data_IF_302784194083
#
_entry.id   IF_302784194083
#
_cell.length_a   1.000
_cell.length_b   1.000
_cell.length_c   1.000
_cell.angle_alpha   90.00
_cell.angle_beta   90.00
_cell.angle_gamma   90.00
#
_symmetry.space_group_name_H-M   'P 1'
#
loop_
_entity.id
_entity.type
_entity.pdbx_description
1 polymer ?
#
# COMPACT_ATOMS: atom_id res chain seq x y z
N UNK A 1 15.15 7.53 -21.24
CA UNK A 1 15.59 6.41 -21.45
C UNK A 1 15.75 5.00 -20.66
N UNK A 2 15.03 4.90 -19.50
CA UNK A 2 14.43 3.61 -18.33
C UNK A 2 13.62 3.42 -19.26
N UNK A 3 12.58 4.39 -19.59
CA UNK A 3 11.08 3.98 -20.16
C UNK A 3 10.94 3.92 -21.63
N UNK A 4 11.97 4.05 -22.37
CA UNK A 4 12.35 4.33 -23.84
C UNK A 4 12.33 2.61 -24.66
N UNK A 5 11.25 2.22 -24.89
CA UNK A 5 11.33 1.05 -25.74
C UNK A 5 12.15 1.02 -26.85
N UNK A 6 12.63 1.98 -27.61
CA UNK A 6 13.38 1.59 -28.35
C UNK A 6 15.29 2.32 -27.98
N UNK A 7 15.22 2.00 -26.34
CA UNK A 7 16.23 1.95 -25.96
C UNK A 7 17.01 0.61 -25.62
N UNK A 8 18.32 0.03 -25.88
CA UNK A 8 18.69 -1.27 -25.91
C UNK A 8 19.08 -1.53 -24.61
N UNK A 9 19.00 -2.84 -24.52
CA UNK A 9 19.47 -3.25 -23.18
C UNK A 9 20.40 -3.36 -22.44
N UNK A 10 21.61 -2.68 -23.11
CA UNK A 10 22.97 -2.29 -22.29
C UNK A 10 22.93 -1.22 -22.03
N UNK A 11 22.34 -0.22 -22.90
CA UNK A 11 22.47 1.50 -22.66
C UNK A 11 21.21 1.22 -21.23
N UNK A 12 20.21 0.95 -21.00
CA UNK A 12 19.15 0.43 -20.12
C UNK A 12 20.16 0.33 -18.92
N UNK A 13 20.49 -0.99 -18.89
CA UNK A 13 21.18 -1.53 -18.01
C UNK A 13 22.81 -0.39 -17.31
N UNK A 14 23.42 0.63 -18.23
CA UNK A 14 24.30 1.51 -17.36
C UNK A 14 23.40 2.45 -17.15
N UNK A 15 22.38 3.18 -17.71
CA UNK A 15 21.79 4.04 -16.97
C UNK A 15 20.68 3.49 -15.68
N UNK A 16 20.72 2.71 -15.15
CA UNK A 16 19.99 1.31 -14.20
C UNK A 16 21.62 1.98 -13.14
N UNK A 17 22.74 1.69 -13.63
CA UNK A 17 23.85 0.93 -12.42
C UNK A 17 23.90 2.67 -12.08
N UNK A 18 23.77 3.55 -13.12
CA UNK A 18 24.27 4.98 -13.25
C UNK A 18 23.61 5.67 -11.75
N UNK A 19 22.01 5.04 -11.88
CA UNK A 19 20.95 5.74 -10.75
C UNK A 19 21.37 5.36 -9.46
N UNK A 20 21.27 3.68 -9.62
CA UNK A 20 21.87 3.50 -8.39
C UNK A 20 23.52 3.40 -7.45
N UNK A 21 24.41 4.11 -8.63
CA UNK A 21 25.63 5.16 -7.81
C UNK A 21 25.02 6.12 -7.36
N UNK A 22 24.16 7.07 -7.79
CA UNK A 22 24.10 7.95 -7.47
C UNK A 22 23.08 7.97 -5.72
N UNK A 23 21.91 6.84 -6.19
CA UNK A 23 21.99 6.66 -4.38
C UNK A 23 23.00 6.17 -3.60
N UNK A 24 23.31 5.53 -3.60
CA UNK A 24 24.62 4.67 -3.08
C UNK A 24 25.99 5.45 -2.82
N UNK A 25 26.51 6.61 -3.42
CA UNK A 25 27.02 7.46 -3.43
C UNK A 25 27.36 9.08 -2.84
N UNK A 26 25.48 8.86 -1.89
CA UNK A 26 24.96 10.08 -1.37
C UNK A 26 24.79 11.43 -2.31
N UNK A 27 25.15 11.00 -4.00
CA UNK A 27 25.17 12.19 -4.96
C UNK A 27 24.10 12.68 -4.76
N UNK A 28 22.59 11.83 -4.86
CA UNK A 28 21.06 12.18 -4.08
C UNK A 28 21.07 11.70 -3.03
N UNK A 29 20.51 12.69 -2.25
CA UNK A 29 20.25 12.24 -0.63
C UNK A 29 18.72 12.72 -0.59
N UNK A 30 18.52 12.59 0.90
CA UNK A 30 17.22 13.07 1.33
C UNK A 30 17.33 14.69 1.45
N UNK A 31 18.47 15.33 1.51
CA UNK A 31 18.62 17.12 1.60
C UNK A 31 18.71 17.35 -0.11
N UNK A 32 18.77 16.63 -1.06
CA UNK A 32 18.56 17.26 -2.06
C UNK A 32 17.16 17.67 -2.96
N UNK A 33 16.86 18.98 -3.49
CA UNK A 33 15.58 19.54 -3.51
C UNK A 33 15.05 18.65 -4.51
N UNK A 34 13.56 18.40 -4.19
CA UNK A 34 12.35 18.01 -4.63
C UNK A 34 12.94 16.31 -4.87
N UNK A 35 13.55 15.60 -3.60
CA UNK A 35 13.90 14.28 -3.60
C UNK A 35 12.50 13.59 -3.77
N UNK A 36 11.30 13.58 -2.66
CA UNK A 36 10.07 13.21 -2.94
C UNK A 36 9.60 12.91 -3.97
N UNK A 37 9.50 13.78 -5.15
CA UNK A 37 8.83 13.62 -6.00
C UNK A 37 9.93 12.73 -7.13
N UNK A 38 11.28 13.16 -7.37
CA UNK A 38 12.02 11.96 -8.00
C UNK A 38 12.21 10.71 -7.71
N UNK A 39 12.01 10.12 -6.13
CA UNK A 39 11.84 8.96 -5.72
C UNK A 39 10.27 8.52 -6.23
N UNK A 40 9.70 9.14 -6.58
CA UNK A 40 8.27 8.89 -7.57
C UNK A 40 8.71 8.69 -8.84
N UNK A 41 9.39 9.52 -9.04
CA UNK A 41 8.91 9.27 -10.76
C UNK A 41 9.94 8.11 -10.89
N UNK A 42 11.02 8.02 -10.13
CA UNK A 42 12.02 6.68 -10.35
C UNK A 42 11.27 5.90 -10.29
N UNK A 43 10.51 5.47 -9.35
CA UNK A 43 9.77 4.10 -8.85
C UNK A 43 8.76 4.06 -10.08
N UNK A 44 8.14 4.89 -10.58
CA UNK A 44 6.98 4.88 -11.41
C UNK A 44 8.49 4.41 -12.93
N UNK A 45 9.31 5.04 -13.01
CA UNK A 45 10.16 4.52 -14.44
C UNK A 45 10.75 3.11 -14.39
N UNK A 46 11.13 3.05 -12.77
CA UNK A 46 11.96 1.16 -13.24
C UNK A 46 10.93 0.29 -12.67
N UNK A 47 9.75 0.54 -12.01
CA UNK A 47 8.13 -0.68 -12.39
C UNK A 47 7.49 -0.53 -13.63
N UNK A 48 8.05 0.28 -14.64
CA UNK A 48 7.22 0.49 -15.82
C UNK A 48 8.34 0.37 -17.06
N UNK A 49 9.64 0.12 -16.99
CA UNK A 49 11.07 0.03 -17.41
C UNK A 49 10.50 -0.49 -18.37
N UNK A 50 10.96 0.45 -19.62
CA UNK A 50 10.77 -0.37 -21.16
C UNK A 50 12.32 -0.40 -21.76
N UNK A 51 12.42 -1.39 -22.70
CA UNK A 51 13.46 -1.55 -23.66
C UNK A 51 13.37 -2.71 -24.89
N UNK A 52 14.55 -1.87 -25.76
CA UNK A 52 14.21 -3.08 -26.83
C UNK A 52 15.41 -4.25 -26.82
N UNK A 53 13.96 -5.65 -26.17
CA UNK A 53 14.31 -6.54 -26.33
C UNK A 53 15.42 -7.22 -27.51
N UNK A 54 17.00 -7.47 -27.02
CA UNK A 54 17.74 -8.09 -27.72
C UNK A 54 18.12 -9.50 -27.64
N UNK A 55 18.41 -9.33 -26.02
CA UNK A 55 19.14 -10.87 -26.18
C UNK A 55 18.67 -11.50 -24.77
N UNK A 56 18.59 -12.53 -24.26
CA UNK A 56 17.39 -12.82 -23.57
C UNK A 56 18.20 -12.73 -22.02
N UNK A 57 19.69 -13.02 -22.06
CA UNK A 57 20.80 -13.11 -20.93
C UNK A 57 20.31 -10.88 -20.73
N UNK A 58 21.52 -10.57 -21.81
CA UNK A 58 20.82 -9.00 -21.44
C UNK A 58 19.98 -8.57 -20.82
N UNK A 59 18.49 -9.06 -21.19
CA UNK A 59 17.28 -8.82 -21.08
C UNK A 59 17.42 -9.17 -19.34
N UNK A 60 17.69 -10.43 -18.90
CA UNK A 60 17.89 -10.87 -17.64
C UNK A 60 18.77 -9.68 -16.36
N UNK A 61 19.95 -9.28 -17.42
CA UNK A 61 20.82 -8.42 -16.39
C UNK A 61 20.06 -7.03 -16.03
N UNK A 62 19.27 -6.68 -17.44
CA UNK A 62 18.49 -5.75 -16.89
C UNK A 62 17.41 -5.46 -15.64
N UNK A 63 16.62 -6.65 -15.85
CA UNK A 63 15.47 -7.03 -14.45
C UNK A 63 16.14 -7.31 -13.49
N UNK A 64 17.44 -7.79 -13.30
CA UNK A 64 17.92 -7.76 -12.27
C UNK A 64 18.19 -6.22 -11.52
N UNK A 65 18.54 -5.19 -12.33
CA UNK A 65 19.54 -4.47 -11.77
C UNK A 65 18.39 -3.18 -11.28
N UNK A 66 17.13 -3.31 -11.88
CA UNK A 66 15.87 -3.09 -12.06
C UNK A 66 15.45 -3.50 -10.26
N UNK A 67 15.66 -4.63 -10.35
CA UNK A 67 15.36 -5.13 -8.83
C UNK A 67 16.02 -4.90 -8.04
N UNK A 68 17.47 -4.83 -8.26
CA UNK A 68 18.44 -4.25 -7.06
C UNK A 68 18.12 -2.83 -7.25
N UNK A 69 17.64 -1.91 -7.73
CA UNK A 69 17.54 -0.77 -7.36
C UNK A 69 16.47 -0.48 -6.51
N UNK A 70 15.00 -1.09 -6.90
CA UNK A 70 13.92 -1.01 -6.35
C UNK A 70 14.13 -1.46 -4.75
N UNK A 71 15.31 -2.63 -4.37
CA UNK A 71 15.46 -2.92 -2.99
C UNK A 71 15.99 -2.26 -2.29
N UNK A 72 17.07 -1.43 -3.25
CA UNK A 72 18.21 -0.22 -2.63
C UNK A 72 17.19 0.75 -2.33
N UNK A 73 15.92 1.58 -3.41
CA UNK A 73 15.87 2.31 -2.96
C UNK A 73 14.31 2.34 -1.32
N UNK A 74 13.80 1.27 -1.50
CA UNK A 74 13.45 0.91 0.31
C UNK A 74 14.30 0.54 0.80
N UNK A 75 15.11 -0.06 1.13
CA UNK A 75 16.26 0.21 1.87
C UNK A 75 16.80 1.23 2.79
N UNK A 76 16.86 2.10 1.67
CA UNK A 76 17.52 3.50 1.76
C UNK A 76 16.61 4.53 3.10
N UNK A 77 17.09 5.58 3.93
CA UNK A 77 16.44 6.43 4.46
C UNK A 77 15.47 7.60 3.62
N UNK A 78 15.48 7.62 2.37
CA UNK A 78 14.70 8.59 1.48
C UNK A 78 13.72 7.80 1.03
N UNK A 79 13.47 6.14 1.04
CA UNK A 79 13.05 4.51 1.24
C UNK A 79 11.36 5.73 1.57
N UNK A 80 11.91 6.16 2.54
CA UNK A 80 10.35 7.02 3.27
C UNK A 80 9.36 8.10 2.99
N UNK A 81 10.06 8.57 1.75
CA UNK A 81 9.85 9.68 1.62
C UNK A 81 8.95 8.70 0.05
N UNK A 82 8.86 7.43 -0.47
CA UNK A 82 8.12 6.75 -1.28
C UNK A 82 6.38 7.12 -0.64
N UNK A 83 5.28 6.71 -1.47
CA UNK A 83 3.79 6.56 -1.10
C UNK A 83 3.68 5.27 -1.15
N UNK A 84 3.13 4.80 -1.08
CA UNK A 84 2.18 3.31 -0.57
C UNK A 84 2.01 2.94 -1.92
N UNK A 85 1.53 3.65 -3.01
CA UNK A 85 1.02 3.18 -4.51
C UNK A 85 3.23 3.00 -4.84
N UNK A 86 3.50 3.63 -4.78
CA UNK A 86 5.20 3.51 -5.61
C UNK A 86 5.49 2.26 -4.94
N UNK A 87 5.46 1.61 -3.40
CA UNK A 87 6.10 1.00 -3.02
C UNK A 87 5.17 -0.60 -3.42
N UNK A 88 3.95 -0.63 -2.98
CA UNK A 88 3.17 -1.77 -3.67
C UNK A 88 3.24 -1.91 -5.37
N UNK A 89 3.57 -0.64 -5.87
CA UNK A 89 4.11 -1.45 -7.51
C UNK A 89 5.25 -2.06 -7.88
N UNK A 90 6.41 -1.62 -6.68
CA UNK A 90 7.50 -2.20 -6.75
C UNK A 90 7.39 -3.61 -6.65
N UNK A 91 6.65 -3.79 -5.39
CA UNK A 91 6.30 -5.31 -4.63
C UNK A 91 5.72 -6.03 -6.07
N UNK A 92 4.63 -5.85 -6.40
CA UNK A 92 3.86 -5.82 -7.54
C UNK A 92 5.08 -6.88 -8.57
N UNK A 93 6.00 -5.86 -8.96
CA UNK A 93 7.16 -6.01 -10.21
C UNK A 93 7.85 -6.78 -9.77
N UNK A 94 7.99 -7.19 -8.54
CA UNK A 94 9.46 -7.98 -8.02
C UNK A 94 8.28 -9.51 -7.94
N UNK A 95 7.29 -9.43 -7.70
CA UNK A 95 6.38 -10.70 -7.26
C UNK A 95 5.71 -11.43 -8.85
N UNK A 96 5.96 -10.26 -9.61
CA UNK A 96 5.48 -10.92 -11.79
C UNK A 96 6.66 -11.85 -11.74
N UNK A 97 8.14 -10.77 -11.40
CA UNK A 97 9.37 -11.36 -11.88
C UNK A 97 10.00 -12.79 -11.02
N UNK A 98 8.95 -13.01 -10.06
CA UNK A 98 9.39 -13.85 -8.92
C UNK A 98 8.98 -15.98 -9.75
N UNK A 99 7.39 -14.87 -10.27
CA UNK A 99 6.39 -16.10 -10.87
C UNK A 99 6.56 -16.01 -12.69
N UNK A 100 7.12 -15.74 -13.35
CA UNK A 100 7.28 -15.80 -14.46
C UNK A 100 8.09 -16.85 -15.19
N UNK A 101 7.33 -17.72 -15.22
CA UNK A 101 8.44 -19.15 -15.97
C UNK A 101 8.93 -19.17 -17.22
N UNK A 102 9.09 -17.51 -17.90
CA UNK A 102 9.77 -16.94 -19.11
C UNK A 102 11.14 -17.13 -18.21
N UNK A 103 11.45 -16.50 -17.35
CA UNK A 103 12.81 -16.22 -17.23
C UNK A 103 13.32 -17.44 -16.55
N UNK A 104 14.93 -16.97 -16.09
CA UNK A 104 15.74 -18.21 -15.60
C UNK A 104 15.45 -18.54 -14.21
N UNK A 105 16.15 -19.59 -13.55
CA UNK A 105 15.54 -19.45 -12.24
C UNK A 105 16.63 -19.03 -11.23
N UNK A 106 17.25 -18.62 -11.79
CA UNK A 106 18.59 -17.57 -10.92
C UNK A 106 17.98 -16.22 -10.95
N UNK A 107 17.15 -15.66 -11.96
CA UNK A 107 16.79 -14.47 -11.91
C UNK A 107 15.43 -14.62 -10.27
N UNK A 108 14.68 -15.49 -10.99
CA UNK A 108 13.27 -16.15 -10.00
C UNK A 108 13.95 -16.39 -8.46
N UNK A 109 15.02 -17.14 -8.12
CA UNK A 109 15.49 -16.82 -7.00
C UNK A 109 16.22 -15.41 -6.51
N UNK A 110 16.72 -14.53 -7.10
CA UNK A 110 17.26 -13.32 -7.14
C UNK A 110 16.16 -12.36 -6.38
N UNK A 111 15.14 -12.38 -7.30
CA UNK A 111 13.64 -11.95 -7.29
C UNK A 111 13.08 -12.21 -5.69
N UNK A 112 13.16 -13.78 -5.55
CA UNK A 112 12.48 -14.18 -4.16
C UNK A 112 13.28 -13.44 -3.18
N UNK A 113 14.65 -13.98 -3.02
CA UNK A 113 15.49 -13.47 -2.18
C UNK A 113 15.14 -11.32 -2.06
N UNK A 114 15.33 -10.77 -3.19
CA UNK A 114 15.10 -9.37 -3.13
C UNK A 114 13.10 -8.79 -2.18
N UNK A 115 13.02 -9.97 -2.45
CA UNK A 115 11.49 -9.39 -2.10
C UNK A 115 11.31 -9.74 -0.77
N UNK A 116 11.81 -10.95 -0.29
CA UNK A 116 11.69 -10.73 1.33
C UNK A 116 12.65 -9.74 1.76
N UNK A 117 13.57 -9.26 1.48
CA UNK A 117 14.34 -7.88 2.04
C UNK A 117 13.70 -7.06 2.14
N UNK A 118 13.11 -6.32 0.65
CA UNK A 118 12.16 -5.29 0.85
C UNK A 118 10.95 -5.72 1.65
N UNK A 119 10.03 -6.81 1.82
CA UNK A 119 9.23 -6.94 2.97
C UNK A 119 9.68 -7.10 4.37
N UNK A 120 10.65 -7.37 4.49
CA UNK A 120 11.82 -7.07 6.19
C UNK A 120 11.49 -5.47 5.91
N UNK A 121 11.99 -4.98 5.08
CA UNK A 121 12.28 -3.23 5.50
C UNK A 121 11.16 -2.54 5.67
N UNK A 122 10.29 -3.50 4.78
CA UNK A 122 8.96 -3.03 4.94
C UNK A 122 8.07 -2.99 6.61
N UNK A 123 8.42 -4.47 7.15
CA UNK A 123 7.63 -4.50 8.75
C UNK A 123 8.42 -4.19 9.42
N UNK A 124 9.96 -3.92 9.37
CA UNK A 124 10.60 -2.87 10.62
C UNK A 124 10.37 -1.34 10.40
N UNK A 125 10.19 -0.88 9.11
CA UNK A 125 9.53 0.74 9.39
C UNK A 125 7.54 0.55 10.04
N UNK A 126 7.70 -0.54 9.90
CA UNK A 126 5.50 -0.77 10.16
C UNK A 126 6.04 -0.79 11.87
N UNK A 127 6.89 -1.67 12.37
CA UNK A 127 7.09 -2.01 13.61
C UNK A 127 8.17 -0.65 14.66
N UNK A 128 8.29 0.19 13.91
CA UNK A 128 8.72 1.37 13.68
C UNK A 128 7.70 2.70 14.14
N UNK A 129 6.45 2.25 13.74
CA UNK A 129 5.07 3.69 13.65
C UNK A 129 4.18 3.36 15.05
N UNK A 130 5.12 2.05 16.01
CA UNK A 130 3.84 2.39 16.90
C UNK A 130 4.53 2.99 18.14
N UNK A 131 4.14 4.40 18.41
CA UNK A 131 3.42 4.24 20.09
C UNK A 131 3.19 5.95 19.77
N UNK A 132 3.41 7.10 19.65
CA UNK A 132 3.22 7.95 19.72
C UNK A 132 2.04 8.82 19.51
N UNK A 133 1.91 8.80 18.12
CA UNK A 133 0.27 9.50 18.29
C UNK A 133 -0.91 8.60 18.86
N UNK A 134 -0.99 7.43 19.07
CA UNK A 134 -1.92 6.82 19.78
C UNK A 134 -1.86 7.25 21.17
N UNK A 135 -0.73 7.23 22.28
CA UNK A 135 -0.60 7.62 23.08
C UNK A 135 -1.19 9.20 23.52
N UNK A 136 -0.37 10.32 22.16
CA UNK A 136 -1.27 11.66 22.56
C UNK A 136 -2.95 11.45 22.61
N UNK A 137 -3.43 10.77 21.59
CA UNK A 137 -4.83 11.28 21.26
C UNK A 137 -5.83 11.12 22.36
N UNK A 138 -5.40 9.50 22.64
CA UNK A 138 -6.26 9.05 23.84
C UNK A 138 -6.03 9.83 25.31
N UNK A 139 -5.00 10.21 26.04
CA UNK A 139 -4.65 10.82 26.78
C UNK A 139 -5.50 11.97 26.91
N UNK A 140 -5.27 12.64 26.02
CA UNK A 140 -5.76 13.81 25.39
C UNK A 140 -7.13 13.88 25.46
N UNK A 141 -7.95 12.51 25.00
CA UNK A 141 -9.56 12.43 24.88
C UNK A 141 -9.65 12.36 26.26
N UNK A 142 -9.17 11.31 27.10
CA UNK A 142 -9.04 10.76 28.01
C UNK A 142 -9.93 11.97 29.54
N UNK A 143 -8.39 12.97 28.87
CA UNK A 143 -8.66 14.21 30.03
C UNK A 143 -9.93 15.24 29.86
N UNK A 144 -10.24 15.21 28.23
CA UNK A 144 -11.44 16.12 28.02
C UNK A 144 -12.85 15.76 28.63
N UNK A 145 -12.90 14.39 28.23
CA UNK A 145 -13.61 13.07 28.71
C UNK A 145 -13.95 13.80 30.61
N UNK A 146 -12.76 13.61 31.51
CA UNK A 146 -12.68 13.92 32.66
C UNK A 146 -13.39 15.71 32.85
N UNK A 147 -12.45 16.54 32.13
CA UNK A 147 -12.83 17.75 32.25
C UNK A 147 -14.19 18.06 31.84
N UNK A 148 -15.05 17.26 31.10
CA UNK A 148 -16.32 17.33 30.71
C UNK A 148 -17.65 17.31 31.56
N UNK A 149 -17.00 15.62 32.26
CA UNK A 149 -17.36 15.02 33.44
C UNK A 149 -17.66 15.90 34.72
N UNK A 150 -16.31 16.51 34.73
CA UNK A 150 -16.39 17.84 36.07
C UNK A 150 -17.25 19.03 35.71
N UNK A 151 -17.73 19.24 34.23
CA UNK A 151 -18.21 20.38 34.24
C UNK A 151 -19.64 20.48 34.20
N UNK A 152 -20.61 18.91 34.24
CA UNK A 152 -21.37 19.08 34.75
C UNK A 152 -22.46 19.25 35.65
N UNK A 153 -22.44 20.10 35.97
CA UNK A 153 -22.97 21.09 37.13
C UNK A 153 -24.65 20.53 37.25
N UNK A 154 -25.33 19.62 37.97
CA UNK A 154 -26.57 19.39 37.98
C UNK A 154 -27.13 20.43 39.04
N UNK A 155 -27.84 21.24 38.33
CA UNK A 155 -28.92 22.09 38.97
C UNK A 155 -29.96 21.18 39.87
N UNK A 156 -30.15 21.30 41.19
CA UNK A 156 -30.83 20.57 42.15
C UNK A 156 -32.10 21.26 41.55
N UNK A 157 -32.96 20.10 41.26
CA UNK A 157 -34.42 20.19 40.80
C UNK A 157 -35.28 19.84 42.28
N UNK A 158 -35.71 21.40 42.70
CA UNK A 158 -36.14 21.42 44.11
C UNK A 158 -36.78 22.63 43.70
N UNK A 159 -37.32 22.66 42.80
CA UNK A 159 -38.77 23.89 43.30
C UNK A 159 -39.89 23.06 43.89
N UNK A 160 -40.26 23.06 45.70
CA UNK A 160 -41.36 22.19 46.68
C UNK A 160 -42.66 22.36 45.87
N UNK A 161 -42.69 21.71 45.29
CA UNK A 161 -44.00 21.49 45.28
C UNK A 161 -44.37 19.95 44.91
N UNK A 162 -45.42 19.31 45.86
CA UNK A 162 -45.36 17.62 46.17
C UNK A 162 -46.03 17.38 44.83
N UNK A 163 -45.59 16.76 43.78
CA UNK A 163 -46.20 15.71 42.47
C UNK A 163 -46.67 14.19 43.60
N UNK A 164 -47.38 13.80 43.92
CA UNK A 164 -48.25 12.78 43.84
C UNK A 164 -47.95 11.78 42.43
N UNK A 165 -46.99 10.61 42.67
CA UNK A 165 -46.88 9.81 41.77
C UNK A 165 -48.53 8.90 41.27
N UNK A 166 -49.00 9.45 40.34
CA UNK A 166 -50.08 8.98 39.55
C UNK A 166 -49.60 7.75 38.64
N UNK A 167 -48.58 6.96 38.37
CA UNK A 167 -48.70 6.03 37.88
C UNK A 167 -47.88 4.43 38.50
N UNK A 168 -47.82 3.94 38.40
CA UNK A 168 -47.74 2.51 39.22
C UNK A 168 -46.93 2.01 37.80
N UNK A 169 -45.32 1.78 38.30
CA UNK A 169 -44.33 1.24 37.49
C UNK A 169 -45.22 -0.44 37.52
N UNK A 170 -45.31 -0.65 36.15
CA UNK A 170 -45.72 -2.52 35.98
C UNK A 170 -44.02 -2.50 35.25
N UNK A 171 -43.51 -3.22 36.22
CA UNK A 171 -42.50 -4.37 36.06
C UNK A 171 -43.55 -5.59 35.05
N UNK A 172 -42.71 -5.93 33.64
CA UNK A 172 -43.36 -7.24 32.90
C UNK A 172 -42.17 -7.58 33.01
N UNK A 173 -41.95 -8.54 33.82
CA UNK A 173 -41.26 -10.07 33.58
C UNK A 173 -42.22 -10.78 32.54
N UNK A 174 -41.09 -11.49 31.81
CA UNK A 174 -41.76 -12.66 30.68
C UNK A 174 -40.42 -13.22 30.37
N UNK A 175 -40.31 -14.72 30.74
CA UNK A 175 -39.23 -15.50 30.88
C UNK A 175 -39.83 -16.83 29.40
N UNK A 176 -39.70 -17.98 29.71
CA UNK A 176 -40.02 -18.64 28.45
C UNK A 176 -39.60 -18.66 26.49
N UNK A 177 -38.40 -19.40 26.56
CA UNK A 177 -37.40 -20.51 26.46
C UNK A 177 -38.22 -21.71 25.23
N UNK A 178 -37.08 -21.83 24.62
CA UNK A 178 -37.00 -23.25 23.55
C UNK A 178 -37.70 -22.80 22.56
N UNK A 179 -36.89 -23.39 21.39
CA UNK A 179 -36.37 -25.08 21.19
C UNK A 179 -36.55 -24.89 19.37
N UNK A 180 -35.20 -25.21 18.82
CA UNK A 180 -35.18 -25.92 17.39
C UNK A 180 -35.29 -25.53 15.89
N UNK A 181 -35.07 -25.94 14.67
CA UNK A 181 -34.23 -27.08 14.20
C UNK A 181 -33.80 -26.50 12.92
N UNK A 182 -32.86 -27.37 12.97
CA UNK A 182 -31.90 -27.34 11.41
C UNK A 182 -32.78 -27.24 10.29
N UNK A 183 -31.98 -26.87 9.37
CA UNK A 183 -31.73 -27.75 8.03
C UNK A 183 -30.78 -27.18 6.82
N UNK A 184 -29.50 -27.71 6.93
CA UNK A 184 -29.12 -27.46 5.69
C UNK A 184 -29.60 -28.12 4.19
N UNK A 185 -29.53 -27.41 3.16
CA UNK A 185 -29.35 -28.30 2.24
C UNK A 185 -28.15 -27.32 0.98
N UNK A 186 -27.40 -27.77 1.12
CA UNK A 186 -26.40 -27.95 0.00
C UNK A 186 -27.00 -28.25 -1.11
N UNK A 187 -26.54 -27.68 -2.30
CA UNK A 187 -26.49 -28.11 -3.57
C UNK A 187 -25.68 -26.89 -4.33
N UNK A 188 -24.57 -27.44 -4.81
CA UNK A 188 -23.71 -27.29 -5.97
C UNK A 188 -24.59 -27.46 -7.51
N UNK A 189 -24.72 -26.87 -8.37
CA UNK A 189 -24.18 -27.34 -9.34
C UNK A 189 -24.47 -26.01 -10.79
N UNK A 190 -23.25 -25.41 -10.76
CA UNK A 190 -22.80 -25.09 -12.49
C UNK A 190 -22.33 -26.15 -13.24
N UNK A 191 -22.32 -26.78 -14.44
CA UNK A 191 -22.14 -25.49 -15.35
C UNK A 191 -22.49 -25.40 -16.89
N UNK A 192 -22.10 -24.62 -17.74
CA UNK A 192 -22.50 -24.47 -19.16
C UNK A 192 -21.58 -23.15 -19.50
N UNK A 193 -20.20 -23.30 -20.34
CA UNK A 193 -19.45 -22.75 -21.25
C UNK A 193 -20.17 -22.45 -22.95
N UNK A 194 -20.20 -21.28 -23.51
CA UNK A 194 -20.36 -21.12 -24.49
C UNK A 194 -19.03 -19.32 -24.99
N UNK A 195 -17.92 -19.83 -25.31
CA UNK A 195 -17.17 -19.62 -26.47
C UNK A 195 -17.69 -18.56 -27.04
N UNK A 196 -16.13 -17.35 -27.63
CA UNK A 196 -16.57 -16.86 -28.91
C UNK A 196 -16.67 -15.34 -29.04
N UNK A 197 -15.62 -14.79 -29.66
CA UNK A 197 -15.41 -13.94 -30.64
C UNK A 197 -15.54 -12.53 -30.44
N UNK A 198 -14.38 -12.18 -30.88
CA UNK A 198 -13.76 -11.31 -31.35
C UNK A 198 -13.14 -9.57 -31.20
N UNK A 199 -12.54 -8.79 -31.22
CA UNK A 199 -12.32 -7.02 -31.32
C UNK A 199 -12.77 -6.67 -32.28
N UNK A 200 -12.52 -5.46 -32.70
CA UNK A 200 -12.01 -4.15 -33.15
C UNK A 200 -11.57 -2.94 -32.39
N UNK A 201 -10.34 -2.34 -32.33
CA UNK A 201 -9.69 -1.54 -32.87
C UNK A 201 -10.27 0.00 -32.93
N UNK A 202 -10.21 1.09 -32.23
CA UNK A 202 -9.79 2.31 -32.18
C UNK A 202 -9.98 3.25 -30.82
N UNK A 203 -8.80 4.06 -30.64
CA UNK A 203 -7.90 5.55 -31.54
C UNK A 203 -7.39 5.91 -30.26
N UNK A 204 -6.24 6.61 -30.47
CA UNK A 204 -5.20 7.77 -30.07
C UNK A 204 -6.12 8.95 -29.44
N UNK A 205 -5.95 9.77 -28.90
CA UNK A 205 -5.83 10.68 -27.54
C UNK A 205 -6.90 11.27 -26.70
N UNK A 206 -6.55 11.69 -25.51
CA UNK A 206 -5.74 13.03 -25.60
C UNK A 206 -5.56 12.73 -24.09
N UNK A 207 -5.00 14.46 -23.53
CA UNK A 207 -3.88 14.36 -22.01
C UNK A 207 -5.05 14.87 -21.42
N UNK A 208 -4.91 14.63 -19.65
CA UNK A 208 -5.05 15.39 -18.97
C UNK A 208 -4.07 15.24 -18.18
N UNK A 209 -3.67 16.24 -17.30
CA UNK A 209 -2.76 17.14 -16.33
C UNK A 209 -3.60 16.20 -15.27
N UNK A 210 -3.28 15.41 -14.31
CA UNK A 210 -3.57 15.39 -12.93
C UNK A 210 -2.62 15.69 -12.36
N UNK A 211 -3.16 17.02 -11.11
CA UNK A 211 -2.47 17.77 -10.64
C UNK A 211 -2.31 16.45 -9.68
N UNK A 212 -0.79 16.21 -9.16
CA UNK A 212 -0.30 15.41 -8.13
C UNK A 212 -0.57 16.08 -6.86
N UNK A 213 -1.29 14.77 -6.39
CA UNK A 213 -1.81 15.29 -4.86
C UNK A 213 -0.65 14.24 -4.40
N UNK A 214 -0.38 15.77 -3.15
CA UNK A 214 1.02 15.25 -2.63
C UNK A 214 0.93 13.77 -1.65
N UNK A 215 1.57 13.07 -2.00
CA UNK A 215 1.76 11.87 -1.92
C UNK A 215 2.43 11.55 -0.46
N UNK A 216 1.05 11.58 0.25
CA UNK A 216 1.83 11.10 1.78
C UNK A 216 2.94 9.93 2.17
N UNK A 217 3.96 9.57 3.02
CA UNK A 217 4.88 8.88 3.39
C UNK A 217 4.02 7.18 3.68
N UNK A 218 4.57 6.33 2.73
CA UNK A 218 4.13 5.32 3.56
C UNK A 218 4.56 4.83 4.51
N UNK A 219 3.59 5.11 5.74
CA UNK A 219 3.86 4.60 6.97
C UNK A 219 4.22 6.20 7.93
#
# INVERSE_FOLDING_TARGET
VIRSSSTSAPITSLALVAVTKFLAYDIVNRHSPRISVAMQLLSAAITHCRFEASDTVADEVVLLRILKLMEGMLSRPEGELLGDESVCEMMETGLSMCCQNRLSELLRRSAEMSMINMCQVIFVRLSAIDIEEIHDDTLNQQRQIEDDLANLKMDPAVNGDTVIPQHPSTMGSDTVAAEKEEKERTSNEEPKVMTNGERPTATATENEESEAAEALPYG
#
